data_IF_001330370141
#
_entry.id   IF_001330370141
#
_cell.length_a   1.000
_cell.length_b   1.000
_cell.length_c   1.000
_cell.angle_alpha   90.00
_cell.angle_beta   90.00
_cell.angle_gamma   90.00
#
_symmetry.space_group_name_H-M   'P 1'
#
loop_
_entity.id
_entity.type
_entity.pdbx_description
1 polymer ?
#
# COMPACT_ATOMS: atom_id res chain seq x y z
N UNK A 1 -43.53 31.18 25.57
CA UNK A 1 -43.56 30.33 24.25
C UNK A 1 -42.18 29.78 23.88
N UNK A 2 -41.61 31.17 23.54
CA UNK A 2 -39.94 30.93 23.11
C UNK A 2 -39.31 30.11 23.63
N UNK A 3 -39.19 29.69 24.76
CA UNK A 3 -38.58 28.69 25.82
C UNK A 3 -38.54 27.43 25.28
N UNK A 4 -39.86 27.07 25.34
CA UNK A 4 -40.72 26.08 25.20
C UNK A 4 -40.31 25.54 23.44
N UNK A 5 -40.23 26.12 22.60
CA UNK A 5 -40.05 26.14 21.35
C UNK A 5 -38.34 25.61 21.74
N UNK A 6 -37.43 26.41 21.73
CA UNK A 6 -35.98 26.00 22.03
C UNK A 6 -35.75 24.81 22.55
N UNK A 7 -36.40 24.16 23.93
CA UNK A 7 -36.40 23.16 24.45
C UNK A 7 -36.72 21.90 23.58
N UNK A 8 -38.09 22.32 22.87
CA UNK A 8 -38.49 21.16 21.91
C UNK A 8 -37.50 20.91 20.51
N UNK A 9 -36.73 22.12 19.82
CA UNK A 9 -36.07 21.75 19.25
C UNK A 9 -34.71 21.56 19.69
N UNK A 10 -33.90 21.33 20.81
CA UNK A 10 -33.10 21.25 21.44
C UNK A 10 -33.39 19.07 21.87
N UNK A 11 -34.74 18.64 21.85
CA UNK A 11 -35.07 17.60 22.32
C UNK A 11 -35.34 16.56 20.94
N UNK A 12 -35.89 17.70 19.72
CA UNK A 12 -35.93 17.06 18.81
C UNK A 12 -34.59 16.67 18.00
N UNK A 13 -33.44 17.45 18.16
CA UNK A 13 -31.99 17.12 18.01
C UNK A 13 -31.37 16.24 18.91
N UNK A 14 -31.74 16.07 19.67
CA UNK A 14 -30.97 15.14 20.69
C UNK A 14 -31.66 13.23 20.12
N UNK A 15 -33.00 13.57 20.04
CA UNK A 15 -33.70 12.20 19.26
C UNK A 15 -33.31 11.82 17.72
N UNK A 16 -32.64 12.98 16.88
CA UNK A 16 -32.15 12.63 15.49
C UNK A 16 -30.85 12.40 15.82
N UNK A 17 -29.88 12.90 16.81
CA UNK A 17 -28.59 12.68 17.18
C UNK A 17 -28.45 10.93 17.42
N UNK A 18 -29.53 10.50 18.07
CA UNK A 18 -29.79 9.39 19.21
C UNK A 18 -30.01 8.51 17.50
N UNK A 19 -30.96 8.70 17.27
CA UNK A 19 -31.39 7.72 16.28
C UNK A 19 -30.14 7.66 14.96
N UNK A 20 -29.34 8.85 14.70
CA UNK A 20 -28.44 8.94 13.89
C UNK A 20 -26.89 8.17 14.45
N UNK A 21 -26.93 8.34 15.39
CA UNK A 21 -25.49 7.32 15.93
C UNK A 21 -26.39 5.79 16.39
N UNK A 22 -26.88 5.34 16.55
CA UNK A 22 -27.76 4.31 16.12
C UNK A 22 -27.54 3.10 14.68
N UNK A 23 -27.86 3.95 14.09
CA UNK A 23 -27.53 3.62 12.59
C UNK A 23 -26.63 3.64 12.46
N UNK A 24 -25.58 4.82 12.48
CA UNK A 24 -23.94 4.73 12.49
C UNK A 24 -23.32 3.28 13.16
N UNK A 25 -23.75 3.22 14.48
CA UNK A 25 -23.11 1.87 15.20
C UNK A 25 -23.62 0.57 14.76
N UNK A 26 -24.89 0.47 14.40
CA UNK A 26 -25.13 -0.57 13.64
C UNK A 26 -24.38 -0.95 12.13
N UNK A 27 -24.22 0.08 11.63
CA UNK A 27 -23.26 0.29 10.28
C UNK A 27 -21.78 -0.45 10.52
N UNK A 28 -21.32 0.36 11.27
CA UNK A 28 -20.20 -0.26 11.77
C UNK A 28 -19.83 -1.38 12.47
N UNK A 29 -21.05 -2.10 12.95
CA UNK A 29 -21.24 -3.65 13.93
C UNK A 29 -21.34 -4.31 12.50
N UNK A 30 -21.79 -4.65 11.38
CA UNK A 30 -22.27 -4.52 10.23
C UNK A 30 -21.27 -5.02 9.38
N UNK A 31 -19.91 -4.15 9.14
CA UNK A 31 -18.84 -3.80 8.79
C UNK A 31 -17.77 -4.58 9.69
N UNK A 32 -17.59 -4.47 11.02
CA UNK A 32 -16.88 -5.11 11.58
C UNK A 32 -17.15 -6.90 11.50
N UNK A 33 -18.25 -7.03 11.52
CA UNK A 33 -18.53 -8.30 11.73
C UNK A 33 -18.17 -8.80 10.59
N UNK A 34 -18.35 -8.60 8.93
CA UNK A 34 -17.45 -8.81 7.42
C UNK A 34 -16.40 -8.66 7.65
N UNK A 35 -15.67 -7.49 7.97
CA UNK A 35 -14.28 -7.59 8.19
C UNK A 35 -13.65 -9.01 8.74
N UNK A 36 -14.16 -9.10 10.27
CA UNK A 36 -13.77 -10.06 10.86
C UNK A 36 -14.14 -11.11 10.23
N UNK A 37 -15.01 -11.44 9.46
CA UNK A 37 -15.50 -12.81 9.11
C UNK A 37 -14.10 -13.04 7.65
N UNK A 38 -14.32 -12.08 6.99
CA UNK A 38 -12.85 -12.36 5.67
C UNK A 38 -11.57 -11.83 6.48
N UNK A 39 -11.40 -11.69 7.29
CA UNK A 39 -10.03 -11.71 8.05
C UNK A 39 -9.78 -13.28 8.99
N UNK A 40 -10.17 -13.35 9.29
CA UNK A 40 -10.94 -14.74 9.96
C UNK A 40 -10.09 -15.78 9.34
N UNK A 41 -11.14 -15.82 8.05
CA UNK A 41 -10.89 -16.94 6.63
C UNK A 41 -9.46 -16.62 5.76
N UNK A 42 -9.16 -15.12 5.96
CA UNK A 42 -7.73 -15.09 5.01
C UNK A 42 -6.44 -15.81 6.25
N UNK A 43 -6.73 -15.52 7.61
CA UNK A 43 -5.88 -15.63 8.82
C UNK A 43 -5.99 -16.84 9.05
N UNK A 44 -7.04 -17.96 8.62
CA UNK A 44 -6.72 -19.27 8.02
C UNK A 44 -6.01 -19.56 7.35
N UNK A 45 -5.70 -19.30 6.02
CA UNK A 45 -5.66 -19.31 4.86
C UNK A 45 -4.09 -19.54 4.66
N UNK A 46 -2.94 -18.31 5.39
CA UNK A 46 -2.03 -17.94 5.46
C UNK A 46 -1.03 -17.58 6.59
N UNK A 47 -0.24 -18.32 6.57
CA UNK A 47 0.70 -18.35 7.55
C UNK A 47 1.54 -17.09 8.15
N UNK A 48 2.13 -16.91 7.01
CA UNK A 48 2.87 -15.64 6.76
C UNK A 48 2.59 -14.38 5.69
N UNK A 49 3.34 -13.31 6.18
CA UNK A 49 2.61 -11.75 5.27
C UNK A 49 4.02 -11.31 5.07
N UNK A 50 4.20 -10.87 3.42
CA UNK A 50 5.56 -10.50 2.99
C UNK A 50 4.61 -9.33 2.65
N UNK A 51 4.86 -7.89 3.52
CA UNK A 51 4.35 -6.59 3.08
C UNK A 51 5.84 -6.04 1.91
N UNK A 52 5.52 -5.16 0.73
CA UNK A 52 6.27 -4.54 0.50
C UNK A 52 6.41 -3.07 -0.43
N UNK A 53 7.44 -2.31 -0.49
CA UNK A 53 7.27 -1.17 -0.75
C UNK A 53 8.73 -1.01 -1.88
N UNK A 54 8.81 -0.26 -2.74
CA UNK A 54 9.61 -0.16 -3.59
C UNK A 54 10.08 1.31 -4.51
N UNK A 55 11.06 1.75 -4.55
CA UNK A 55 11.26 2.76 -5.22
C UNK A 55 10.32 2.61 -7.01
N UNK A 56 9.61 3.74 -7.15
CA UNK A 56 9.18 4.14 -8.79
C UNK A 56 10.15 3.99 -9.68
N UNK A 57 9.66 3.46 -11.06
CA UNK A 57 10.89 4.25 -11.82
C UNK A 57 10.93 5.50 -12.51
N UNK A 58 11.68 6.23 -11.95
CA UNK A 58 12.12 7.62 -12.25
C UNK A 58 11.53 8.50 -13.47
N UNK A 59 11.21 9.83 -12.38
CA UNK A 59 10.12 10.86 -13.86
C UNK A 59 11.75 10.99 -14.38
N UNK A 60 11.70 11.54 -15.94
CA UNK A 60 12.51 12.24 -16.68
C UNK A 60 13.36 13.23 -15.98
N UNK A 61 12.86 13.98 -15.50
CA UNK A 61 13.63 15.09 -14.90
C UNK A 61 14.17 15.08 -13.69
N UNK A 62 14.25 13.91 -12.93
CA UNK A 62 14.91 13.39 -11.79
C UNK A 62 16.38 13.52 -11.79
N UNK A 63 16.76 14.69 -11.12
CA UNK A 63 18.28 14.93 -11.45
C UNK A 63 19.59 13.77 -10.62
N UNK A 64 19.06 13.41 -9.68
CA UNK A 64 19.71 11.71 -9.21
C UNK A 64 19.25 10.53 -9.52
N UNK A 65 19.11 10.04 -10.20
CA UNK A 65 18.66 8.56 -10.50
C UNK A 65 18.28 7.33 -9.43
N UNK A 66 17.78 6.90 -9.06
CA UNK A 66 17.58 6.21 -7.97
C UNK A 66 16.76 4.68 -8.74
N UNK A 67 16.23 5.20 -9.76
CA UNK A 67 15.30 3.82 -10.36
C UNK A 67 15.01 3.98 -11.87
N UNK A 68 16.18 4.20 -12.51
CA UNK A 68 16.71 4.80 -13.81
C UNK A 68 15.70 3.73 -14.82
N UNK A 69 15.40 4.29 -16.00
CA UNK A 69 14.62 3.68 -17.18
C UNK A 69 15.29 3.03 -17.80
N UNK A 70 16.15 1.75 -17.39
CA UNK A 70 16.47 1.17 -18.42
C UNK A 70 16.14 -0.52 -18.43
N UNK A 71 16.51 -1.60 -19.43
CA UNK A 71 16.09 -3.21 -19.41
C UNK A 71 16.70 -2.97 -18.23
N UNK A 72 18.36 -3.06 -17.84
CA UNK A 72 19.03 -3.29 -17.06
C UNK A 72 18.71 -3.37 -15.79
N UNK A 73 18.03 -1.99 -15.79
CA UNK A 73 17.73 -1.94 -14.41
C UNK A 73 16.70 -2.39 -14.03
N UNK A 74 15.22 -2.60 -14.44
CA UNK A 74 14.49 -3.35 -14.11
C UNK A 74 14.77 -4.86 -13.78
N UNK A 75 15.69 -5.13 -14.97
CA UNK A 75 16.17 -6.89 -14.59
C UNK A 75 17.13 -7.14 -13.45
N UNK A 76 17.33 -6.31 -12.84
CA UNK A 76 18.53 -6.46 -11.42
C UNK A 76 17.09 -5.50 -10.39
N UNK A 77 16.48 -4.92 -10.87
CA UNK A 77 15.34 -4.57 -9.37
C UNK A 77 14.28 -6.27 -9.38
N UNK A 78 14.24 -6.77 -10.68
CA UNK A 78 13.62 -7.85 -10.81
C UNK A 78 14.10 -9.26 -9.70
N UNK A 79 15.60 -9.34 -10.06
CA UNK A 79 16.31 -10.46 -9.41
C UNK A 79 16.21 -10.32 -8.20
N UNK A 80 16.36 -8.67 -7.81
CA UNK A 80 16.72 -8.32 -6.33
C UNK A 80 15.39 -8.71 -4.97
N UNK A 81 14.36 -8.53 -6.14
CA UNK A 81 12.64 -9.01 -5.94
C UNK A 81 12.40 -10.52 -5.33
N UNK A 82 13.13 -10.90 -6.65
CA UNK A 82 13.10 -12.34 -7.15
C UNK A 82 13.52 -13.26 -5.28
N UNK A 83 15.20 -13.00 -5.78
CA UNK A 83 16.17 -13.61 -4.44
C UNK A 83 15.42 -13.41 -2.92
N UNK A 84 14.76 -12.29 -2.60
CA UNK A 84 14.43 -11.88 -1.09
C UNK A 84 12.90 -12.46 -0.99
N UNK A 85 12.21 -12.91 -1.94
CA UNK A 85 11.32 -13.12 -1.80
C UNK A 85 11.34 -14.88 -1.81
N UNK A 86 12.04 -15.73 -2.88
CA UNK A 86 12.60 -16.81 -2.48
C UNK A 86 12.90 -17.63 -0.98
N UNK A 87 14.07 -16.47 -0.36
CA UNK A 87 14.71 -16.37 0.98
C UNK A 87 13.46 -16.45 2.28
N UNK A 88 12.59 -15.48 1.30
CA UNK A 88 11.32 -16.21 2.88
C UNK A 88 10.49 -16.75 2.43
N UNK A 89 9.96 -17.61 1.29
CA UNK A 89 9.73 -18.87 0.96
C UNK A 89 10.09 -20.12 1.77
N UNK A 90 11.77 -19.56 1.58
CA UNK A 90 12.62 -20.95 2.17
C UNK A 90 12.66 -20.90 3.67
N UNK A 91 12.16 -19.93 3.93
CA UNK A 91 12.03 -19.99 6.11
C UNK A 91 10.97 -21.19 6.34
N UNK A 92 10.11 -21.20 5.66
CA UNK A 92 9.04 -22.11 6.04
C UNK A 92 7.70 -22.66 4.92
N UNK A 93 7.19 -23.94 5.37
CA UNK A 93 6.62 -24.44 3.81
C UNK A 93 5.38 -23.57 3.81
N UNK A 94 4.72 -22.84 5.34
CA UNK A 94 3.60 -22.73 5.04
C UNK A 94 3.21 -21.45 4.17
N UNK A 95 1.69 -21.16 3.71
CA UNK A 95 1.22 -20.91 2.82
C UNK A 95 1.87 -19.24 3.16
N UNK A 96 1.85 -18.46 1.84
CA UNK A 96 2.17 -16.59 1.90
C UNK A 96 1.63 -16.20 0.92
N UNK A 97 1.62 -15.16 1.34
CA UNK A 97 0.36 -13.91 0.80
C UNK A 97 1.36 -12.75 0.56
N UNK A 98 1.14 -12.05 -0.34
CA UNK A 98 2.26 -10.33 -0.65
C UNK A 98 1.29 -9.34 -0.54
N UNK A 99 1.34 -8.43 0.52
CA UNK A 99 0.52 -6.90 0.24
C UNK A 99 1.66 -5.62 -0.26
N UNK A 100 0.83 -5.51 -1.51
CA UNK A 100 1.47 -4.33 -2.32
C UNK A 100 0.58 -3.33 -2.80
N UNK A 101 1.17 -1.75 -2.66
CA UNK A 101 0.06 -1.24 -3.79
C UNK A 101 0.99 -1.29 -5.30
N UNK A 102 0.65 -0.36 -6.11
CA UNK A 102 0.92 -0.48 -7.70
C UNK A 102 1.24 0.17 -8.56
N UNK A 103 2.73 0.85 -7.65
CA UNK A 103 3.14 2.14 -8.22
C UNK A 103 4.03 2.12 -8.81
N UNK A 104 4.57 2.57 -10.79
CA UNK A 104 5.09 1.86 -11.35
C UNK A 104 6.70 1.84 -10.93
N UNK A 105 7.43 0.63 -11.38
CA UNK A 105 8.81 0.70 -10.82
C UNK A 105 8.47 -0.68 -9.99
N UNK A 106 9.17 -0.91 -8.27
CA UNK A 106 9.25 -1.89 -7.90
C UNK A 106 7.86 -2.21 -7.21
N UNK A 107 6.46 -1.55 -6.87
CA UNK A 107 5.55 -2.36 -6.49
C UNK A 107 4.85 -3.23 -7.56
N UNK A 108 4.46 -2.75 -9.26
CA UNK A 108 4.47 -3.59 -10.30
C UNK A 108 5.20 -4.95 -10.46
N UNK A 109 6.22 -4.53 -10.25
CA UNK A 109 7.55 -6.14 -10.27
C UNK A 109 7.13 -6.98 -9.12
N UNK A 110 7.11 -6.59 -7.67
CA UNK A 110 6.69 -7.43 -6.28
C UNK A 110 5.74 -8.55 -7.05
N UNK A 111 4.52 -7.85 -7.71
CA UNK A 111 3.17 -8.50 -8.35
C UNK A 111 3.36 -9.98 -9.01
N UNK A 112 4.48 -9.54 -9.84
CA UNK A 112 4.71 -9.95 -11.12
C UNK A 112 5.49 -11.40 -10.78
N UNK A 113 6.78 -10.87 -10.01
CA UNK A 113 7.31 -11.60 -9.18
C UNK A 113 6.81 -12.90 -8.22
N UNK A 114 5.57 -12.45 -7.49
CA UNK A 114 4.99 -13.20 -6.43
C UNK A 114 3.93 -13.90 -7.53
N UNK A 115 3.44 -13.75 -9.07
CA UNK A 115 2.98 -14.44 -9.93
C UNK A 115 3.78 -15.75 -10.31
N UNK A 116 5.18 -15.35 -10.45
CA UNK A 116 5.99 -16.35 -11.30
C UNK A 116 6.61 -17.12 -10.17
N UNK A 117 6.16 -16.96 -9.12
CA UNK A 117 6.65 -18.01 -7.87
C UNK A 117 5.59 -18.61 -6.83
N UNK A 118 4.21 -18.23 -7.92
CA UNK A 118 3.11 -19.17 -7.20
C UNK A 118 2.26 -18.25 -6.01
N UNK A 119 2.87 -17.50 -5.72
CA UNK A 119 2.14 -16.51 -4.29
C UNK A 119 1.41 -15.53 -4.72
N UNK A 120 0.32 -15.50 -3.91
CA UNK A 120 -0.53 -15.18 -3.99
C UNK A 120 -0.66 -13.39 -3.65
N UNK A 121 -1.08 -12.49 -4.24
CA UNK A 121 -0.99 -11.14 -3.48
C UNK A 121 -2.14 -10.36 -3.24
N UNK A 122 -2.64 -9.57 -2.95
CA UNK A 122 -3.54 -8.31 -2.67
C UNK A 122 -2.65 -6.77 -3.13
N UNK A 123 -3.41 -6.33 -4.34
CA UNK A 123 -3.13 -5.05 -4.05
C UNK A 123 -3.75 -3.86 -3.41
N UNK A 124 -3.04 -2.83 -3.28
CA UNK A 124 -3.84 -1.93 -2.45
C UNK A 124 -3.57 -0.43 -2.96
N UNK A 125 -4.79 0.28 -3.25
CA UNK A 125 -4.72 1.62 -3.88
C UNK A 125 -5.34 2.89 -2.60
N UNK A 126 -4.13 3.76 -2.47
CA UNK A 126 -4.77 4.85 -1.77
C UNK A 126 -6.15 5.72 -1.64
N UNK A 127 -6.42 5.77 -3.83
CA UNK A 127 -6.86 6.32 -4.50
C UNK A 127 -8.17 6.02 -5.45
N UNK A 128 -8.79 6.75 -6.24
CA UNK A 128 -9.55 6.07 -7.09
C UNK A 128 -8.45 5.44 -8.31
N UNK A 129 -8.90 4.39 -9.10
CA UNK A 129 -7.65 3.81 -10.31
C UNK A 129 -7.32 4.80 -10.48
N UNK A 130 -8.36 5.71 -11.64
CA UNK A 130 -7.60 6.36 -12.58
C UNK A 130 -6.62 7.77 -11.85
N UNK A 131 -6.67 8.27 -10.80
CA UNK A 131 -6.07 9.35 -10.07
C UNK A 131 -4.92 8.72 -9.56
N UNK A 132 -4.82 7.28 -8.91
CA UNK A 132 -3.79 6.48 -8.68
C UNK A 132 -2.61 6.58 -10.08
N UNK A 133 -3.50 5.77 -11.09
CA UNK A 133 -2.46 5.77 -12.53
C UNK A 133 -1.99 7.57 -12.62
N UNK A 134 -2.81 8.07 -12.82
CA UNK A 134 -2.35 9.22 -13.20
C UNK A 134 -0.65 10.08 -12.28
N UNK A 135 -1.17 9.61 -10.70
CA UNK A 135 0.36 10.10 -9.87
C UNK A 135 1.24 9.11 -9.93
N UNK A 136 0.72 7.81 -9.59
CA UNK A 136 2.16 6.60 -9.34
C UNK A 136 2.28 6.25 -10.34
N UNK A 137 1.94 5.93 -11.66
CA UNK A 137 2.56 5.07 -12.66
C UNK A 137 2.44 5.56 -14.10
N UNK A 138 1.48 6.29 -14.39
CA UNK A 138 1.93 7.15 -15.76
C UNK A 138 2.95 7.47 -16.53
N UNK A 139 3.47 8.35 -15.69
CA UNK A 139 5.08 8.69 -15.53
C UNK A 139 6.28 7.80 -16.16
N UNK A 140 5.89 6.53 -15.91
CA UNK A 140 6.81 5.43 -16.06
C UNK A 140 6.33 5.07 -17.55
N UNK A 141 5.47 5.50 -18.17
CA UNK A 141 5.03 5.27 -19.42
C UNK A 141 4.18 4.40 -20.07
N UNK A 142 3.71 3.98 -21.36
CA UNK A 142 2.82 3.03 -21.61
C UNK A 142 2.54 1.82 -20.90
N UNK A 143 3.75 1.88 -21.21
CA UNK A 143 4.37 0.07 -20.75
C UNK A 143 4.03 -0.42 -19.09
N UNK A 144 3.85 0.25 -18.45
CA UNK A 144 4.13 0.49 -16.79
C UNK A 144 2.40 0.77 -16.64
N UNK A 145 1.93 1.69 -17.71
CA UNK A 145 0.57 1.46 -17.52
C UNK A 145 -0.36 0.19 -17.95
N UNK A 146 -0.12 0.00 -18.58
CA UNK A 146 -0.56 -1.37 -19.35
C UNK A 146 -0.62 -2.99 -18.57
N UNK A 147 1.00 -2.87 -17.77
CA UNK A 147 0.88 -3.70 -16.72
C UNK A 147 0.08 -3.18 -15.35
N UNK A 148 0.05 -2.17 -15.07
CA UNK A 148 -0.82 -2.16 -14.08
C UNK A 148 -2.55 -2.02 -14.26
N UNK A 149 -2.89 -2.18 -15.03
CA UNK A 149 -4.05 -2.45 -15.57
C UNK A 149 -4.21 -3.78 -15.32
N UNK A 150 -3.37 -4.75 -16.44
CA UNK A 150 -3.32 -6.04 -16.04
C UNK A 150 -3.26 -6.72 -14.40
N UNK A 151 -2.83 -5.93 -13.79
CA UNK A 151 -2.79 -6.09 -12.10
C UNK A 151 -4.31 -5.77 -11.52
N UNK A 152 -4.98 -4.88 -12.09
CA UNK A 152 -6.29 -4.45 -11.69
C UNK A 152 -7.07 -5.59 -12.16
N UNK A 153 -7.13 -6.34 -13.42
CA UNK A 153 -7.99 -6.96 -14.15
C UNK A 153 -7.63 -8.47 -13.10
N UNK A 154 -6.74 -8.78 -12.54
CA UNK A 154 -6.18 -9.96 -12.11
C UNK A 154 -6.37 -10.36 -11.03
N UNK A 155 -5.79 -9.24 -9.73
CA UNK A 155 -5.42 -8.95 -8.97
C UNK A 155 -7.14 -8.46 -7.74
N UNK A 156 -7.54 -9.27 -6.92
CA UNK A 156 -8.42 -8.77 -5.71
C UNK A 156 -7.55 -7.21 -5.28
N UNK A 157 -8.23 -6.07 -5.60
CA UNK A 157 -7.83 -4.52 -5.08
C UNK A 157 -8.62 -4.13 -4.16
N UNK A 158 -8.10 -3.31 -3.24
CA UNK A 158 -9.08 -2.70 -2.19
C UNK A 158 -8.20 -1.65 -2.51
N UNK A 159 -9.59 -0.42 -2.71
CA UNK A 159 -8.84 0.68 -2.66
C UNK A 159 -9.53 1.88 -1.16
N UNK A 160 -9.05 2.82 -0.53
CA UNK A 160 -9.16 3.34 0.52
C UNK A 160 -9.81 4.86 0.32
N UNK A 161 -10.05 5.07 -0.38
CA UNK A 161 -10.81 6.35 -1.02
C UNK A 161 -11.20 6.63 -1.73
N UNK A 162 -12.58 6.89 -2.53
CA UNK A 162 -13.11 7.34 -3.41
C UNK A 162 -12.75 8.58 -4.04
N UNK A 163 -12.49 9.21 -2.86
CA UNK A 163 -11.93 10.61 -3.33
C UNK A 163 -10.33 10.95 -3.18
N UNK A 164 -10.13 11.76 -4.00
CA UNK A 164 -8.28 11.69 -4.00
C UNK A 164 -7.88 13.00 -3.30
N UNK A 165 -8.59 13.57 -2.00
CA UNK A 165 -8.16 13.91 -1.10
C UNK A 165 -8.75 13.30 0.48
N UNK A 166 -7.55 13.85 1.34
CA UNK A 166 -8.02 13.25 2.40
C UNK A 166 -9.27 14.03 2.48
N UNK A 167 -10.17 13.25 3.71
CA UNK A 167 -11.27 14.02 4.44
C UNK A 167 -10.84 15.08 4.96
N UNK A 168 -11.65 16.28 5.10
CA UNK A 168 -11.03 17.95 5.61
C UNK A 168 -10.72 17.76 7.31
N UNK A 169 -11.72 16.87 7.72
CA UNK A 169 -11.17 16.45 9.64
C UNK A 169 -9.82 16.03 9.27
N UNK A 170 -9.23 15.39 8.46
CA UNK A 170 -7.58 14.76 8.54
C UNK A 170 -6.52 15.58 7.66
N UNK A 171 -6.92 16.72 7.04
CA UNK A 171 -6.26 17.18 6.33
C UNK A 171 -5.21 18.12 7.35
N UNK A 172 -3.51 18.09 7.32
CA UNK A 172 -2.97 18.67 7.81
C UNK A 172 -1.88 18.92 6.90
N UNK A 173 -0.74 19.42 7.13
CA UNK A 173 0.60 20.06 6.25
C UNK A 173 1.97 19.26 6.46
N UNK A 174 1.58 18.33 7.46
CA UNK A 174 2.46 16.72 7.69
C UNK A 174 1.54 15.70 7.31
N UNK A 175 0.89 15.60 6.87
CA UNK A 175 -0.15 14.33 7.17
C UNK A 175 -1.18 14.14 4.95
N UNK A 176 -0.82 13.05 4.28
CA UNK A 176 -0.96 12.96 3.23
C UNK A 176 -1.33 11.31 3.08
N UNK A 177 -2.21 11.55 1.87
CA UNK A 177 -3.21 10.18 1.44
C UNK A 177 -2.41 8.99 1.58
N UNK A 178 -0.63 9.57 1.11
CA UNK A 178 0.02 7.92 0.93
C UNK A 178 0.31 7.83 2.38
N UNK A 179 0.69 8.50 3.24
CA UNK A 179 0.68 8.22 4.53
C UNK A 179 -0.08 7.00 5.09
N UNK A 180 -1.26 7.71 5.22
CA UNK A 180 -2.56 7.07 5.27
C UNK A 180 -2.28 5.77 4.78
N UNK A 181 -2.35 5.74 3.68
CA UNK A 181 -2.12 4.15 2.45
C UNK A 181 -1.33 3.39 3.39
N UNK A 182 0.04 4.05 3.68
CA UNK A 182 1.25 2.89 4.15
C UNK A 182 0.71 2.21 5.67
N UNK A 183 0.09 3.46 6.48
CA UNK A 183 -0.34 3.05 7.69
C UNK A 183 -1.85 1.81 7.51
N UNK A 184 -2.58 2.10 6.52
CA UNK A 184 -3.77 1.36 6.08
C UNK A 184 -3.38 -0.84 5.39
N UNK A 185 -2.29 -0.16 5.04
CA UNK A 185 -1.42 -1.54 4.27
C UNK A 185 -0.90 -2.11 5.52
N UNK A 186 0.31 -1.54 6.14
CA UNK A 186 0.29 -2.35 7.57
C UNK A 186 -0.67 -2.92 8.54
N UNK A 187 -1.83 -2.37 8.90
CA UNK A 187 -2.82 -2.78 9.42
C UNK A 187 -3.39 -3.97 9.07
N UNK A 188 -3.50 -4.14 7.82
CA UNK A 188 -4.15 -4.86 6.55
C UNK A 188 -3.18 -6.45 6.88
N UNK A 189 -2.00 -5.49 6.78
CA UNK A 189 -1.06 -6.89 6.84
C UNK A 189 -1.01 -7.38 7.79
N UNK A 190 -1.23 -7.11 9.13
CA UNK A 190 -0.77 -7.51 10.42
C UNK A 190 -2.39 -8.34 10.89
N UNK A 191 -3.46 -7.76 9.88
CA UNK A 191 -4.73 -8.44 10.93
C UNK A 191 -4.63 -9.50 9.69
N UNK A 192 -3.64 -10.15 8.84
CA UNK A 192 -3.42 -11.25 8.09
C UNK A 192 -3.23 -12.61 9.24
N UNK A 193 -1.98 -12.07 9.17
CA UNK A 193 -0.92 -12.56 10.77
C UNK A 193 -0.06 -11.78 10.98
N UNK A 194 -0.68 -11.43 12.53
CA UNK A 194 0.60 -10.65 13.11
C UNK A 194 1.93 -11.14 13.51
N UNK A 195 1.71 -12.19 13.58
CA UNK A 195 3.14 -13.18 14.19
C UNK A 195 4.08 -13.15 13.15
N UNK A 196 3.77 -13.50 11.60
CA UNK A 196 4.95 -13.54 10.69
C UNK A 196 4.53 -12.54 9.59
N UNK A 197 4.97 -11.06 9.86
CA UNK A 197 5.28 -10.30 9.06
C UNK A 197 6.77 -9.74 8.59
N UNK A 198 7.02 -9.82 7.58
CA UNK A 198 8.35 -9.56 6.99
C UNK A 198 8.47 -8.38 5.73
N UNK A 199 8.86 -7.31 5.70
CA UNK A 199 8.75 -5.73 4.92
C UNK A 199 10.00 -6.15 4.12
N UNK A 200 9.37 -6.21 2.83
CA UNK A 200 10.91 -6.09 1.73
C UNK A 200 10.86 -4.74 1.42
N UNK A 201 11.76 -4.27 1.45
CA UNK A 201 11.78 -2.37 0.66
C UNK A 201 13.00 -2.38 -0.35
N UNK A 202 12.54 -2.35 -1.39
CA UNK A 202 13.52 -1.75 -2.36
C UNK A 202 13.72 -0.72 -2.31
N UNK A 203 14.97 0.16 -1.57
CA UNK A 203 15.32 0.88 -1.06
C UNK A 203 16.50 1.13 -0.76
N UNK A 204 17.28 2.76 -1.18
CA UNK A 204 18.64 3.09 -1.14
C UNK A 204 18.78 4.06 -0.12
N UNK A 205 18.00 4.63 0.76
CA UNK A 205 17.96 5.17 1.99
C UNK A 205 18.27 6.69 1.49
N UNK A 206 17.96 7.34 0.28
CA UNK A 206 18.08 8.53 0.23
C UNK A 206 17.39 9.90 0.73
N UNK A 207 17.95 10.82 1.06
CA UNK A 207 17.60 11.73 1.45
C UNK A 207 15.93 12.33 0.59
N UNK A 208 15.22 11.66 -0.44
CA UNK A 208 14.16 12.08 -0.95
C UNK A 208 13.44 10.84 -0.76
N UNK A 209 13.60 10.00 0.09
CA UNK A 209 12.28 9.39 0.76
C UNK A 209 12.37 9.24 1.73
N UNK A 210 12.47 10.66 2.37
CA UNK A 210 12.01 10.99 3.98
C UNK A 210 11.02 11.96 4.14
N UNK A 211 9.90 12.07 3.20
CA UNK A 211 8.83 12.52 3.29
C UNK A 211 7.30 11.42 4.01
N UNK A 212 6.41 12.06 3.93
CA UNK A 212 5.26 11.34 4.90
C UNK A 212 4.78 10.46 3.24
N UNK A 213 4.50 9.22 3.73
CA UNK A 213 4.31 8.36 2.84
C UNK A 213 5.16 7.45 1.13
N UNK A 214 6.31 8.08 1.95
CA UNK A 214 7.44 7.19 1.14
C UNK A 214 7.56 6.17 1.82
N UNK A 215 9.12 5.43 0.87
CA UNK A 215 9.61 3.97 1.71
C UNK A 215 10.09 3.96 2.79
N UNK A 216 10.74 5.26 3.36
CA UNK A 216 10.94 5.52 5.07
C UNK A 216 10.28 5.53 5.72
N UNK A 217 8.93 5.99 5.24
CA UNK A 217 7.75 6.31 6.04
C UNK A 217 6.90 4.51 6.66
N UNK A 218 6.95 3.73 5.59
CA UNK A 218 6.64 2.66 6.09
C UNK A 218 7.44 1.47 6.38
N UNK A 219 8.86 2.03 6.44
CA UNK A 219 9.90 1.14 7.02
C UNK A 219 10.10 1.40 8.56
N UNK A 220 10.02 2.32 8.62
CA UNK A 220 9.94 2.76 10.32
C UNK A 220 8.28 2.57 10.99
N UNK A 221 7.05 2.52 9.89
CA UNK A 221 6.24 2.33 11.06
C UNK A 221 5.99 0.99 11.13
N UNK A 222 6.75 -0.36 10.24
CA UNK A 222 6.91 -1.65 10.78
C UNK A 222 7.96 -1.92 11.59
N UNK A 223 9.28 -1.06 11.36
CA UNK A 223 10.36 -1.26 12.36
C UNK A 223 10.06 -0.67 13.56
N UNK A 224 9.11 0.14 14.13
CA UNK A 224 9.05 0.41 15.64
C UNK A 224 7.57 -0.33 16.33
N UNK A 225 7.30 -1.49 15.08
CA UNK A 225 6.00 -2.61 15.96
C UNK A 225 6.77 -3.64 15.70
N UNK A 226 8.69 -3.77 15.92
CA UNK A 226 9.35 -4.90 15.89
C UNK A 226 8.74 -5.94 15.14
N UNK A 227 8.75 -5.52 14.04
CA UNK A 227 8.57 -6.83 12.84
C UNK A 227 9.86 -6.33 11.90
N UNK A 228 10.36 -7.67 10.95
CA UNK A 228 11.20 -7.35 9.93
C UNK A 228 11.50 -6.62 9.12
N UNK A 229 12.44 -5.97 8.88
CA UNK A 229 12.56 -5.55 7.66
C UNK A 229 14.14 -5.57 6.67
N UNK A 230 13.29 -6.26 5.88
CA UNK A 230 14.42 -6.73 4.83
C UNK A 230 14.44 -5.55 3.83
N UNK A 231 16.07 -4.85 3.56
CA UNK A 231 16.15 -4.02 2.93
C UNK A 231 17.00 -4.81 1.81
N UNK A 232 15.97 -4.39 0.12
CA UNK A 232 16.76 -4.44 -1.29
C UNK A 232 17.90 -3.73 -1.48
N UNK A 233 18.90 -3.73 -1.65
CA UNK A 233 19.66 -2.48 -2.05
C UNK A 233 19.57 -1.67 -3.74
N UNK A 234 18.63 -0.98 -3.33
CA UNK A 234 18.53 -0.13 -4.82
C UNK A 234 19.49 0.58 -5.20
N UNK A 235 20.53 0.34 -4.50
CA UNK A 235 22.02 1.50 -5.15
C UNK A 235 22.42 1.04 -5.87
N UNK A 236 22.37 -0.05 -6.65
CA UNK A 236 22.94 -1.22 -7.69
C UNK A 236 21.47 -1.09 -8.65
N UNK A 237 20.63 0.10 -8.33
CA UNK A 237 20.01 0.20 -10.02
C UNK A 237 20.57 1.47 -10.38
N UNK A 238 21.29 2.58 -9.74
CA UNK A 238 21.60 3.78 -10.01
C UNK A 238 22.60 3.92 -11.30
N UNK A 239 23.62 3.04 -11.51
CA UNK A 239 24.56 3.16 -12.23
C UNK A 239 24.03 2.35 -13.96
N UNK A 240 23.06 1.42 -13.32
CA UNK A 240 22.34 0.44 -14.90
C UNK A 240 21.55 1.80 -15.67
N UNK A 241 22.02 2.77 -16.16
CA UNK A 241 21.38 4.02 -17.40
C UNK A 241 21.71 3.23 -18.18
N UNK A 242 20.44 3.67 -19.76
CA UNK A 242 21.18 3.15 -21.02
C UNK A 242 22.05 4.28 -21.33
N UNK A 243 23.41 3.43 -22.02
CA UNK A 243 24.18 3.99 -22.22
C UNK A 243 23.57 4.79 -23.19
N UNK A 244 23.61 6.15 -23.45
CA UNK A 244 23.01 7.32 -24.73
C UNK A 244 24.68 6.69 -25.97
N UNK A 245 24.06 5.81 -26.42
CA UNK A 245 25.09 6.20 -27.87
C UNK A 245 25.11 7.05 -29.00
#
# INVERSE_FOLDING_TARGET
ISAVREQLAAFQTLQIRQEFMKEVSGALDEASASLASETTSIAMRFSRVILFTGHSIDRHDRPAPRFPRSPAAEAEARRLIKDAIQAELAKDAGPVIGVCSGRCGGDILFHEVCAELGVDTRLFLPLPVQAFSARSVQHGGSNWVDRFEGLIDRLKFRQLSTSEDLPFWLQSRDYNVFQRHNLWMVFNALSVNARSLTLLALWDQGPADRGPGGTEDLVNQVASRGYNVVRLRAERLKDLRETTT
#
